data_IF_931603844068
#
_entry.id   IF_931603844068
#
_cell.length_a   1.000
_cell.length_b   1.000
_cell.length_c   1.000
_cell.angle_alpha   90.00
_cell.angle_beta   90.00
_cell.angle_gamma   90.00
#
_symmetry.space_group_name_H-M   'P 1'
#
loop_
_entity.id
_entity.type
_entity.pdbx_description
1 polymer ?
#
# COMPACT_ATOMS: atom_id res chain seq x y z
N UNK A 1 4.12 -30.03 67.37
CA UNK A 1 4.20 -29.11 68.03
C UNK A 1 4.68 -28.57 66.78
N UNK A 2 3.52 -27.59 66.11
CA UNK A 2 3.09 -26.52 66.57
C UNK A 2 3.75 -25.40 67.35
N UNK A 3 4.02 -24.41 66.78
CA UNK A 3 3.23 -23.06 66.33
C UNK A 3 3.76 -21.63 65.26
N UNK A 4 2.60 -21.61 64.64
CA UNK A 4 2.86 -20.20 63.19
C UNK A 4 2.37 -19.62 64.15
N UNK A 5 2.75 -17.98 64.08
CA UNK A 5 2.18 -16.70 64.17
C UNK A 5 3.63 -15.84 64.39
N UNK A 6 3.56 -14.33 63.49
CA UNK A 6 3.07 -13.67 62.50
C UNK A 6 3.21 -12.66 61.69
N UNK A 7 2.90 -11.78 60.91
CA UNK A 7 3.32 -10.86 59.53
C UNK A 7 3.41 -9.49 60.30
N UNK A 8 4.12 -8.53 59.92
CA UNK A 8 4.11 -7.51 59.64
C UNK A 8 5.14 -6.34 58.68
N UNK A 9 5.93 -6.39 58.10
CA UNK A 9 4.92 -5.69 56.63
C UNK A 9 5.44 -4.61 55.93
N UNK A 10 6.27 -5.40 55.01
CA UNK A 10 7.01 -3.88 54.36
C UNK A 10 6.81 -3.22 53.63
N UNK A 11 7.48 -1.71 53.63
CA UNK A 11 6.92 -0.71 53.03
C UNK A 11 6.58 -0.79 51.45
N UNK A 12 4.97 -0.36 51.86
CA UNK A 12 4.39 0.24 50.34
C UNK A 12 5.60 1.24 50.05
N UNK A 13 5.62 1.32 48.53
CA UNK A 13 6.61 2.49 47.91
C UNK A 13 6.94 1.99 46.81
N UNK A 14 6.30 2.99 45.15
CA UNK A 14 6.80 2.67 43.92
C UNK A 14 7.08 1.47 43.31
N UNK A 15 6.73 2.26 42.15
CA UNK A 15 6.25 2.46 41.20
C UNK A 15 5.75 2.02 39.57
N UNK A 16 4.90 2.72 39.06
CA UNK A 16 4.33 2.61 37.97
C UNK A 16 5.32 1.68 36.59
N UNK A 17 5.51 0.47 36.77
CA UNK A 17 6.35 0.44 35.36
C UNK A 17 5.26 0.18 34.13
N UNK A 18 5.31 1.12 33.09
CA UNK A 18 4.79 0.90 31.88
C UNK A 18 5.69 -0.71 31.62
N UNK A 19 4.91 -1.46 31.17
CA UNK A 19 5.55 -2.67 30.92
C UNK A 19 6.76 -2.19 29.81
N UNK A 20 7.92 -3.07 29.93
CA UNK A 20 9.19 -3.07 28.98
C UNK A 20 8.76 -4.00 27.88
N UNK A 21 8.95 -3.51 26.60
CA UNK A 21 8.26 -4.56 25.59
C UNK A 21 9.10 -5.77 25.42
N UNK A 22 8.95 -7.12 24.76
CA UNK A 22 10.01 -7.96 25.48
C UNK A 22 10.64 -8.34 24.35
N UNK A 23 11.74 -8.62 24.10
CA UNK A 23 12.59 -8.21 22.66
C UNK A 23 12.67 -9.54 22.07
N UNK A 24 11.40 -10.42 21.98
CA UNK A 24 10.77 -11.11 20.87
C UNK A 24 9.80 -10.16 20.51
N UNK A 25 9.10 -9.43 21.33
CA UNK A 25 8.00 -8.62 20.82
C UNK A 25 8.74 -7.68 20.22
N UNK A 26 9.60 -6.93 20.13
CA UNK A 26 10.41 -5.97 19.26
C UNK A 26 10.39 -6.78 18.05
N UNK A 27 11.39 -7.72 18.15
CA UNK A 27 11.46 -8.33 16.56
C UNK A 27 10.42 -8.95 15.94
N UNK A 28 9.47 -9.03 16.47
CA UNK A 28 8.11 -9.51 15.70
C UNK A 28 7.42 -8.20 15.12
N UNK A 29 7.56 -7.14 16.03
CA UNK A 29 7.06 -5.62 15.21
C UNK A 29 8.11 -5.32 14.23
N UNK A 30 9.41 -5.72 14.08
CA UNK A 30 10.38 -5.16 13.30
C UNK A 30 9.60 -5.85 12.28
N UNK A 31 10.06 -7.52 11.87
CA UNK A 31 9.85 -8.13 11.27
C UNK A 31 8.35 -7.66 10.10
N UNK A 32 7.53 -7.62 11.50
CA UNK A 32 6.12 -7.24 10.73
C UNK A 32 5.73 -5.66 9.79
N UNK A 33 7.11 -4.31 10.05
CA UNK A 33 6.82 -3.70 9.37
C UNK A 33 7.47 -3.95 8.26
N UNK A 34 8.78 -4.59 8.61
CA UNK A 34 9.97 -4.87 7.30
C UNK A 34 8.54 -5.57 5.78
N UNK A 35 8.12 -6.51 6.39
CA UNK A 35 7.08 -7.16 5.66
C UNK A 35 6.53 -5.77 4.77
N UNK A 36 5.68 -5.38 5.63
CA UNK A 36 4.38 -4.14 5.07
C UNK A 36 5.42 -2.74 4.58
N UNK A 37 6.82 -2.50 4.72
CA UNK A 37 7.53 -1.82 3.70
C UNK A 37 8.09 -2.51 2.41
N UNK A 38 8.16 -3.89 2.23
CA UNK A 38 8.06 -4.38 1.18
C UNK A 38 7.19 -4.72 0.02
N UNK A 39 6.14 -4.64 0.95
CA UNK A 39 4.55 -5.12 0.15
C UNK A 39 4.23 -2.88 -0.58
N UNK A 40 4.24 -2.62 0.43
CA UNK A 40 4.64 -0.80 -0.29
C UNK A 40 5.12 -0.81 -1.33
N UNK A 41 6.51 -1.08 -1.50
CA UNK A 41 7.61 -1.07 -2.11
C UNK A 41 7.50 -1.25 -3.73
N UNK A 42 6.92 -2.91 -3.23
CA UNK A 42 5.71 -3.55 -4.56
C UNK A 42 5.24 -3.11 -5.30
N UNK A 43 3.93 -2.50 -4.80
CA UNK A 43 2.90 -1.95 -5.16
C UNK A 43 2.93 -0.85 -5.65
N UNK A 44 4.14 0.29 -5.37
CA UNK A 44 5.04 1.80 -5.53
C UNK A 44 5.23 1.25 -6.93
N UNK A 45 6.04 0.22 -7.06
CA UNK A 45 6.83 -0.13 -9.00
C UNK A 45 5.49 -0.44 -9.52
N UNK A 46 4.84 -1.35 -9.08
CA UNK A 46 4.02 -1.75 -10.12
C UNK A 46 2.97 -0.53 -10.97
N UNK A 47 2.66 0.54 -9.56
CA UNK A 47 2.05 1.76 -9.82
C UNK A 47 2.52 2.50 -10.76
N UNK A 48 4.10 2.93 -10.85
CA UNK A 48 5.03 3.65 -11.70
C UNK A 48 4.92 2.95 -13.13
N UNK A 49 5.21 1.66 -13.11
CA UNK A 49 5.19 0.70 -14.55
C UNK A 49 3.66 1.31 -14.95
N UNK A 50 2.43 0.88 -14.24
CA UNK A 50 1.32 0.98 -15.23
C UNK A 50 1.16 2.48 -15.58
N UNK A 51 1.70 3.84 -14.86
CA UNK A 51 1.81 5.29 -14.91
C UNK A 51 2.35 5.11 -16.60
N UNK A 52 3.86 4.86 -16.47
CA UNK A 52 5.05 4.77 -17.47
C UNK A 52 4.29 4.27 -18.97
N UNK A 53 3.28 3.07 -18.68
CA UNK A 53 2.83 2.52 -20.11
C UNK A 53 1.66 3.43 -20.66
N UNK A 54 0.90 4.15 -18.98
CA UNK A 54 -0.23 5.28 -19.66
C UNK A 54 0.11 5.98 -20.16
N UNK A 55 1.33 6.79 -19.98
CA UNK A 55 2.14 7.97 -20.78
C UNK A 55 2.63 7.79 -21.84
N UNK A 56 3.35 6.44 -21.97
CA UNK A 56 3.56 5.89 -23.59
C UNK A 56 2.26 6.13 -24.55
N UNK A 57 1.02 5.72 -23.71
CA UNK A 57 0.28 5.48 -25.00
C UNK A 57 -0.48 6.66 -25.19
N UNK A 58 -0.62 7.76 -24.47
CA UNK A 58 -0.98 9.06 -24.66
C UNK A 58 -0.05 9.59 -25.11
N UNK A 59 1.17 9.74 -25.21
CA UNK A 59 2.23 10.71 -26.07
C UNK A 59 2.05 10.01 -27.24
N UNK A 60 2.04 8.70 -27.87
CA UNK A 60 1.98 8.40 -28.97
C UNK A 60 0.29 8.72 -30.26
N UNK A 61 -0.49 8.87 -29.17
CA UNK A 61 -1.71 9.14 -29.35
C UNK A 61 -2.02 10.73 -29.82
N UNK A 62 -0.98 11.45 -29.25
CA UNK A 62 -1.03 12.65 -29.12
C UNK A 62 -0.25 13.19 -30.82
N UNK A 63 0.16 12.35 -31.15
CA UNK A 63 1.04 12.16 -32.49
C UNK A 63 -0.31 11.84 -33.50
N UNK A 64 -1.45 11.34 -33.10
CA UNK A 64 -2.18 10.65 -33.87
C UNK A 64 -3.55 12.00 -34.24
N UNK A 65 -4.01 12.11 -35.67
CA UNK A 65 -5.55 12.69 -36.07
C UNK A 65 -5.94 12.03 -34.98
N UNK A 66 -7.09 13.01 -34.97
CA UNK A 66 -8.16 13.20 -33.72
C UNK A 66 -9.47 12.33 -34.45
N UNK A 67 -9.66 12.60 -35.45
CA UNK A 67 -10.77 11.61 -36.14
C UNK A 67 -10.42 10.48 -36.63
N UNK A 68 -9.25 9.57 -36.72
CA UNK A 68 -8.28 8.56 -36.81
C UNK A 68 -9.53 7.86 -35.81
N UNK A 69 -10.08 6.42 -36.38
CA UNK A 69 -10.60 5.74 -35.75
C UNK A 69 -10.11 4.92 -34.34
N UNK A 70 -10.30 4.46 -33.43
CA UNK A 70 -9.19 3.82 -32.43
C UNK A 70 -10.55 2.61 -31.80
N UNK A 71 -9.78 1.81 -31.57
CA UNK A 71 -10.54 0.35 -30.62
C UNK A 71 -9.89 -0.09 -29.66
N UNK A 72 -10.85 0.28 -28.77
CA UNK A 72 -10.75 -0.26 -27.05
C UNK A 72 -11.19 -1.65 -26.67
N UNK A 73 -10.45 -2.48 -26.26
CA UNK A 73 -10.94 -3.55 -25.23
C UNK A 73 -11.58 -3.83 -24.72
N UNK A 74 -12.50 -4.26 -23.70
CA UNK A 74 -12.60 -4.42 -22.67
C UNK A 74 -13.39 -5.55 -22.80
N UNK A 75 -13.04 -6.71 -21.53
CA UNK A 75 -13.53 -7.41 -21.48
C UNK A 75 -13.87 -8.75 -22.64
N UNK A 76 -13.01 -8.40 -23.34
CA UNK A 76 -12.60 -9.49 -24.35
C UNK A 76 -13.62 -8.96 -25.57
N UNK A 77 -14.30 -7.74 -25.65
CA UNK A 77 -15.06 -7.00 -27.03
C UNK A 77 -14.00 -5.84 -27.06
N UNK A 78 -13.81 -5.87 -28.71
CA UNK A 78 -13.61 -4.67 -29.28
C UNK A 78 -14.60 -3.12 -29.40
N UNK A 79 -14.06 -1.98 -28.82
CA UNK A 79 -14.93 -1.09 -29.23
C UNK A 79 -14.75 -0.02 -30.03
N UNK A 80 -15.29 0.48 -31.19
CA UNK A 80 -14.87 1.48 -32.01
C UNK A 80 -15.36 2.34 -31.41
N UNK A 81 -13.98 3.61 -31.47
CA UNK A 81 -14.36 4.94 -30.99
C UNK A 81 -13.29 5.86 -31.93
N UNK A 82 -13.22 7.13 -31.53
CA UNK A 82 -12.38 7.96 -32.16
C UNK A 82 -11.16 8.37 -30.97
N UNK A 83 -9.86 8.92 -31.76
CA UNK A 83 -9.07 9.36 -30.79
C UNK A 83 -9.24 10.27 -29.98
N UNK A 84 -9.98 11.46 -30.65
CA UNK A 84 -10.78 12.26 -29.74
C UNK A 84 -11.31 11.94 -28.26
N UNK A 85 -12.25 10.86 -28.74
CA UNK A 85 -12.73 9.96 -27.63
C UNK A 85 -12.35 9.13 -26.31
N UNK A 86 -11.29 8.56 -26.98
CA UNK A 86 -10.41 7.91 -26.07
C UNK A 86 -9.42 8.85 -25.76
N UNK A 87 -8.64 9.48 -25.99
CA UNK A 87 -7.59 10.50 -25.16
C UNK A 87 -7.98 10.97 -24.28
N UNK A 88 -8.83 11.45 -23.65
CA UNK A 88 -9.40 12.35 -22.35
C UNK A 88 -9.85 11.19 -21.69
N UNK A 89 -10.03 9.57 -21.94
CA UNK A 89 -10.18 8.97 -21.08
C UNK A 89 -9.10 8.33 -20.37
N UNK A 90 -8.15 7.85 -21.34
CA UNK A 90 -6.55 7.77 -20.78
C UNK A 90 -6.11 9.01 -19.90
N UNK A 91 -6.14 9.98 -20.55
CA UNK A 91 -5.71 11.03 -19.43
C UNK A 91 -6.13 10.84 -17.87
N UNK A 92 -7.78 10.53 -18.01
CA UNK A 92 -8.41 10.63 -16.56
C UNK A 92 -7.95 9.15 -15.44
N UNK A 93 -7.89 8.38 -16.62
CA UNK A 93 -7.36 6.90 -15.87
C UNK A 93 -5.79 6.90 -15.39
N UNK A 94 -4.87 7.75 -15.81
CA UNK A 94 -3.89 8.12 -15.40
C UNK A 94 -3.42 8.43 -14.43
N UNK A 95 -4.47 9.66 -14.23
CA UNK A 95 -4.51 10.00 -12.77
C UNK A 95 -5.36 9.67 -11.61
N UNK A 96 -5.87 8.57 -12.33
CA UNK A 96 -6.46 7.12 -11.14
C UNK A 96 -5.70 6.67 -10.28
#
# INVERSE_FOLDING_TARGET
MAENSGRAGKSSGSGAGKGVVSAEQVIAGFNRLRQEQRGLASKAAELEMELNEHSLVIDTLKEVDETRKCYRMVGGVLVERTVKEVLPALENNKEQ
#
